data_IF_861600926482
#
_entry.id   IF_861600926482
#
_cell.length_a   1.000
_cell.length_b   1.000
_cell.length_c   1.000
_cell.angle_alpha   90.00
_cell.angle_beta   90.00
_cell.angle_gamma   90.00
#
_symmetry.space_group_name_H-M   'P 1'
#
loop_
_entity.id
_entity.type
_entity.pdbx_description
1 polymer ?
#
# COMPACT_ATOMS: atom_id res chain seq x y z
N UNK A 1 11.56 12.99 56.97
CA UNK A 1 9.95 13.24 55.96
C UNK A 1 10.43 13.18 54.36
N UNK A 2 10.81 11.91 53.57
CA UNK A 2 10.96 12.33 52.18
C UNK A 2 9.48 11.96 51.21
N UNK A 3 9.48 13.00 50.67
CA UNK A 3 8.00 12.91 49.87
C UNK A 3 8.73 12.21 48.16
N UNK A 4 7.67 11.23 48.46
CA UNK A 4 7.76 10.69 47.07
C UNK A 4 8.04 10.90 45.30
N UNK A 5 8.46 10.75 44.54
CA UNK A 5 8.49 11.07 43.27
C UNK A 5 7.47 10.88 43.12
N UNK A 6 7.43 11.70 41.56
CA UNK A 6 5.79 11.32 41.25
C UNK A 6 6.29 10.47 39.52
N UNK A 7 5.39 9.27 39.63
CA UNK A 7 5.28 7.85 38.81
C UNK A 7 4.92 9.13 36.99
N UNK A 8 5.59 8.74 36.28
CA UNK A 8 5.57 9.35 35.02
C UNK A 8 4.53 7.93 34.83
N UNK A 9 3.01 7.89 34.63
CA UNK A 9 2.20 7.93 33.66
C UNK A 9 2.25 8.01 32.32
N UNK A 10 2.68 6.66 31.85
CA UNK A 10 2.76 6.69 30.32
C UNK A 10 1.32 6.76 29.74
N UNK A 11 0.82 7.83 29.24
CA UNK A 11 -0.43 7.43 28.92
C UNK A 11 -0.35 6.95 27.28
N UNK A 12 -0.67 6.13 26.90
CA UNK A 12 -1.07 5.11 25.86
C UNK A 12 -2.06 6.26 25.16
N UNK A 13 -1.45 7.35 24.39
CA UNK A 13 -2.09 8.07 22.96
C UNK A 13 -2.05 7.19 21.94
N UNK A 14 -3.51 6.73 22.01
CA UNK A 14 -3.90 5.99 20.46
C UNK A 14 -3.43 7.10 19.65
N UNK A 15 -2.67 6.69 18.63
CA UNK A 15 -2.40 7.50 17.37
C UNK A 15 -3.72 7.83 16.35
N UNK A 16 -4.33 8.72 16.30
CA UNK A 16 -5.26 9.16 15.60
C UNK A 16 -5.02 8.62 14.12
N UNK A 17 -5.64 8.26 13.20
CA UNK A 17 -5.62 7.99 11.73
C UNK A 17 -5.82 9.30 11.42
N UNK A 18 -5.73 10.50 11.64
CA UNK A 18 -5.68 11.57 11.61
C UNK A 18 -4.15 11.87 11.51
N UNK A 19 -3.21 11.45 12.64
CA UNK A 19 -2.10 12.16 13.15
C UNK A 19 -0.90 11.24 11.35
N UNK A 20 -1.38 9.84 11.51
CA UNK A 20 -0.44 9.16 10.63
C UNK A 20 -0.90 9.73 8.94
N UNK A 21 -1.98 10.21 8.46
CA UNK A 21 -2.96 10.81 6.74
C UNK A 21 -1.86 12.14 7.23
N UNK A 22 -1.43 12.75 8.56
CA UNK A 22 -0.52 14.04 8.56
C UNK A 22 1.25 13.59 8.56
N UNK A 23 1.03 12.83 8.67
CA UNK A 23 3.04 11.69 8.37
C UNK A 23 2.78 11.19 7.00
N UNK A 24 1.79 11.02 6.45
CA UNK A 24 1.94 10.60 5.33
C UNK A 24 1.98 11.26 4.37
N UNK A 25 0.98 12.64 4.72
CA UNK A 25 0.88 13.57 3.76
C UNK A 25 2.06 14.47 3.71
N UNK A 26 3.05 14.82 5.02
CA UNK A 26 4.68 15.38 5.62
C UNK A 26 5.30 14.86 4.69
N UNK A 27 5.39 13.32 4.62
CA UNK A 27 6.26 12.63 3.86
C UNK A 27 6.31 12.58 2.40
N UNK A 28 5.12 12.43 1.80
CA UNK A 28 4.94 12.43 0.14
C UNK A 28 5.38 14.52 0.11
N UNK A 29 4.73 15.00 1.05
CA UNK A 29 4.70 16.60 0.17
C UNK A 29 6.21 17.11 0.57
N UNK A 30 7.16 16.39 1.29
CA UNK A 30 8.32 16.93 0.64
C UNK A 30 9.53 16.06 -0.04
N UNK A 31 9.02 16.29 -1.19
CA UNK A 31 9.93 15.63 -2.61
C UNK A 31 10.90 15.96 -2.57
N UNK A 32 11.64 17.38 -1.65
CA UNK A 32 13.03 18.21 -1.81
C UNK A 32 14.18 17.48 -0.41
N UNK A 33 13.14 16.82 0.77
CA UNK A 33 14.25 15.89 1.40
C UNK A 33 14.56 14.74 0.64
N UNK A 34 13.96 14.12 -0.27
CA UNK A 34 13.83 12.92 -1.24
C UNK A 34 14.10 13.24 -2.42
N UNK A 35 14.70 14.47 -2.61
CA UNK A 35 15.54 14.56 -4.22
C UNK A 35 16.21 13.48 -4.63
N UNK A 36 17.26 13.04 -3.41
CA UNK A 36 17.79 11.54 -3.73
C UNK A 36 17.43 10.55 -3.94
N UNK A 37 16.12 10.69 -4.26
CA UNK A 37 15.22 9.26 -4.40
C UNK A 37 14.37 8.68 -5.21
N UNK A 38 14.19 9.96 -6.40
CA UNK A 38 13.96 9.87 -8.00
C UNK A 38 13.60 8.76 -8.44
N UNK A 39 15.30 8.43 -8.64
CA UNK A 39 15.75 7.36 -9.42
C UNK A 39 15.87 5.99 -8.17
N UNK A 40 15.60 6.01 -6.98
CA UNK A 40 15.26 4.65 -5.95
C UNK A 40 13.69 4.26 -6.16
N UNK A 41 12.91 5.59 -6.38
CA UNK A 41 10.94 5.14 -6.63
C UNK A 41 10.66 4.42 -7.98
N UNK A 42 11.60 4.64 -9.00
CA UNK A 42 11.69 3.85 -10.45
C UNK A 42 12.10 2.37 -10.19
N UNK A 43 13.29 2.24 -9.30
CA UNK A 43 13.84 1.20 -9.14
C UNK A 43 12.65 0.01 -8.54
N UNK A 44 12.18 0.99 -7.12
CA UNK A 44 10.93 0.06 -6.10
C UNK A 44 10.08 -0.43 -7.27
N UNK A 45 9.65 0.41 -8.53
CA UNK A 45 8.18 0.58 -8.93
C UNK A 45 8.61 -0.49 -9.82
N UNK A 46 9.62 -1.01 -10.43
CA UNK A 46 10.03 -1.95 -11.37
C UNK A 46 9.88 -3.60 -10.60
N UNK A 47 10.56 -3.38 -8.99
CA UNK A 47 10.26 -4.26 -8.47
C UNK A 47 8.87 -4.77 -8.03
N UNK A 48 8.11 -3.66 -7.27
CA UNK A 48 7.05 -3.40 -7.25
C UNK A 48 6.19 -4.52 -8.43
N UNK A 49 6.34 -4.34 -9.32
CA UNK A 49 5.33 -4.19 -10.42
C UNK A 49 5.71 -5.39 -11.66
N UNK A 50 7.00 -6.09 -11.31
CA UNK A 50 8.01 -7.36 -11.37
C UNK A 50 7.42 -8.36 -12.31
N UNK A 51 6.14 -8.69 -11.13
CA UNK A 51 5.69 -10.16 -11.34
C UNK A 51 4.10 -9.44 -12.20
N UNK A 52 3.78 -8.69 -12.58
CA UNK A 52 2.37 -8.09 -13.15
C UNK A 52 2.67 -7.61 -14.70
N UNK A 53 1.47 -8.20 -15.27
CA UNK A 53 1.59 -8.00 -17.28
C UNK A 53 0.46 -7.38 -17.48
N UNK A 54 0.07 -7.78 -18.66
CA UNK A 54 -1.59 -7.39 -19.19
C UNK A 54 -2.09 -8.75 -18.93
N UNK A 55 -1.54 -9.94 -18.64
CA UNK A 55 -2.25 -11.03 -18.42
C UNK A 55 -2.83 -11.21 -17.19
N UNK A 56 -2.32 -10.43 -16.34
CA UNK A 56 -3.04 -10.21 -15.14
C UNK A 56 -4.27 -9.75 -14.99
N UNK A 57 -4.81 -9.11 -15.76
CA UNK A 57 -5.90 -8.47 -15.59
C UNK A 57 -5.76 -7.40 -14.65
N UNK A 58 -7.34 -6.66 -14.31
CA UNK A 58 -7.32 -5.64 -13.85
C UNK A 58 -6.21 -5.51 -12.24
N UNK A 59 -5.95 -4.36 -11.57
CA UNK A 59 -5.28 -4.14 -10.92
C UNK A 59 -5.83 -3.05 -10.23
N UNK A 60 -5.46 -3.62 -8.60
CA UNK A 60 -6.17 -2.06 -7.99
C UNK A 60 -4.85 -1.71 -6.87
N UNK A 61 -4.71 -0.09 -7.37
CA UNK A 61 -3.60 0.38 -6.02
C UNK A 61 -3.65 1.01 -5.05
N UNK A 62 -3.41 0.98 -3.72
CA UNK A 62 -3.95 1.38 -2.86
C UNK A 62 -2.50 2.43 -2.32
N UNK A 63 -3.11 3.56 -1.93
CA UNK A 63 -2.04 4.65 -1.79
C UNK A 63 -1.06 5.06 -2.84
N UNK A 64 -1.74 5.59 -4.10
CA UNK A 64 -0.75 6.00 -5.08
C UNK A 64 0.28 7.04 -5.09
N UNK A 65 -0.23 8.15 -4.35
CA UNK A 65 0.14 9.43 -4.19
C UNK A 65 0.54 10.30 -5.13
N UNK A 66 2.22 10.07 -5.08
CA UNK A 66 2.35 10.81 -7.10
C UNK A 66 2.28 9.95 -8.13
N UNK A 67 1.95 8.51 -7.62
CA UNK A 67 1.15 7.65 -8.88
C UNK A 67 2.80 6.82 -9.65
N UNK A 68 3.90 6.62 -8.82
CA UNK A 68 5.02 6.15 -8.85
C UNK A 68 4.79 4.34 -9.38
N UNK A 69 4.25 4.23 -8.71
CA UNK A 69 3.49 2.82 -9.34
C UNK A 69 2.84 2.16 -10.03
N UNK A 70 1.83 3.69 -10.33
CA UNK A 70 0.66 4.09 -11.07
C UNK A 70 1.48 3.68 -12.53
N UNK A 71 2.68 4.84 -12.87
CA UNK A 71 3.57 4.76 -14.01
C UNK A 71 4.37 3.47 -14.21
N UNK A 72 4.91 2.78 -13.14
CA UNK A 72 5.33 1.45 -13.38
C UNK A 72 4.19 0.26 -14.05
N UNK A 73 3.21 0.37 -13.67
CA UNK A 73 2.11 -0.74 -14.21
C UNK A 73 1.81 -0.36 -15.51
N UNK A 74 1.73 1.03 -15.87
CA UNK A 74 1.42 1.41 -17.31
C UNK A 74 2.60 1.14 -18.25
N UNK A 75 4.00 1.24 -17.81
CA UNK A 75 5.14 1.07 -18.08
C UNK A 75 4.96 -0.98 -18.33
N UNK A 76 4.49 -1.59 -17.73
CA UNK A 76 4.46 -3.09 -17.97
C UNK A 76 3.47 -3.43 -19.12
N UNK A 77 3.03 -2.33 -19.78
CA UNK A 77 2.13 -2.03 -20.72
C UNK A 77 0.77 -2.89 -20.41
N UNK A 78 0.19 -2.50 -19.19
CA UNK A 78 -1.17 -2.53 -18.55
C UNK A 78 -1.77 -1.00 -19.19
N UNK A 79 -3.19 -1.41 -19.59
CA UNK A 79 -4.32 -0.15 -19.72
C UNK A 79 -4.29 0.58 -19.06
N UNK A 80 -4.71 2.36 -18.83
CA UNK A 80 -4.78 2.67 -18.07
C UNK A 80 -6.69 1.82 -17.61
N UNK A 81 -7.01 1.79 -18.17
CA UNK A 81 -8.80 1.26 -18.01
C UNK A 81 -8.75 0.23 -16.80
N UNK A 82 -7.59 -0.84 -16.78
CA UNK A 82 -7.76 -1.87 -15.73
C UNK A 82 -6.77 -1.11 -14.42
N UNK A 83 -6.67 -0.06 -14.24
CA UNK A 83 -6.37 0.46 -13.02
C UNK A 83 -7.48 1.29 -12.47
N UNK A 84 -7.43 0.57 -11.00
CA UNK A 84 -8.61 1.34 -9.98
C UNK A 84 -7.40 1.83 -8.90
N UNK A 85 -7.77 3.46 -8.73
CA UNK A 85 -6.49 3.88 -7.65
C UNK A 85 -7.42 4.35 -6.64
N UNK A 86 -6.91 3.74 -5.29
CA UNK A 86 -7.62 4.27 -4.14
C UNK A 86 -6.98 5.41 -3.48
N UNK A 87 -7.50 6.58 -3.23
CA UNK A 87 -6.15 7.76 -2.60
C UNK A 87 -7.21 8.30 -2.04
N UNK A 88 -6.84 8.58 -0.15
CA UNK A 88 -7.25 8.88 0.30
C UNK A 88 -7.58 11.20 0.66
N UNK A 89 -6.34 11.34 0.13
CA UNK A 89 -6.38 12.17 0.12
C UNK A 89 -6.84 13.21 -1.03
N UNK A 90 -8.09 14.12 -1.43
CA UNK A 90 -8.87 14.10 -2.23
C UNK A 90 -8.01 15.28 -3.20
N UNK A 91 -7.05 15.82 -2.79
CA UNK A 91 -6.15 17.00 -3.83
C UNK A 91 -4.84 15.90 -4.37
N UNK A 92 -4.52 14.56 -3.91
CA UNK A 92 -3.97 13.34 -4.81
C UNK A 92 -4.90 12.88 -5.57
N UNK A 93 -6.16 12.80 -5.50
CA UNK A 93 -7.13 11.99 -6.49
C UNK A 93 -7.36 13.17 -7.34
N UNK A 94 -7.79 13.99 -7.07
CA UNK A 94 -7.47 14.85 -8.37
C UNK A 94 -6.54 14.90 -9.26
N UNK A 95 -5.17 15.13 -8.70
CA UNK A 95 -3.80 15.03 -9.39
C UNK A 95 -3.98 14.07 -10.67
N UNK A 96 -4.33 12.67 -9.71
CA UNK A 96 -4.19 11.09 -9.94
C UNK A 96 -5.30 11.34 -11.21
N UNK A 97 -6.28 11.62 -11.10
CA UNK A 97 -7.12 12.03 -13.00
C UNK A 97 -6.89 12.63 -13.54
N UNK A 98 -5.86 13.75 -13.68
CA UNK A 98 -5.80 14.56 -14.44
C UNK A 98 -4.21 13.96 -14.97
N UNK A 99 -3.39 13.00 -14.52
CA UNK A 99 -1.97 12.85 -14.53
C UNK A 99 -2.68 11.33 -15.67
N UNK A 100 -3.14 10.39 -14.88
CA UNK A 100 -3.95 9.12 -15.48
C UNK A 100 -5.23 8.86 -16.10
N UNK A 101 -5.70 9.62 -17.01
CA UNK A 101 -6.81 9.54 -17.94
C UNK A 101 -6.84 8.26 -18.34
N UNK A 102 -8.12 7.88 -17.95
CA UNK A 102 -8.56 6.27 -18.21
C UNK A 102 -8.42 5.75 -16.79
N UNK A 103 -7.70 6.10 -16.04
CA UNK A 103 -7.45 5.12 -14.95
C UNK A 103 -9.06 5.79 -13.89
N UNK A 104 -9.59 4.36 -13.09
CA UNK A 104 -10.30 4.62 -12.05
C UNK A 104 -9.93 5.33 -10.53
N UNK A 105 -10.52 6.60 -10.37
CA UNK A 105 -9.58 6.77 -9.37
C UNK A 105 -11.21 7.19 -8.11
N UNK A 106 -10.25 6.49 -7.04
CA UNK A 106 -11.80 7.05 -5.86
C UNK A 106 -10.83 7.28 -4.76
N UNK A 107 -11.49 8.75 -4.30
CA UNK A 107 -11.13 9.52 -2.91
C UNK A 107 -12.17 8.39 -1.96
N UNK A 108 -11.27 7.84 -1.32
CA UNK A 108 -11.71 6.72 -0.13
C UNK A 108 -10.62 6.53 0.57
N UNK A 109 -10.75 6.00 1.80
CA UNK A 109 -10.00 5.46 3.10
C UNK A 109 -9.58 3.91 2.66
N UNK A 110 -8.88 3.27 1.97
CA UNK A 110 -8.52 1.61 1.95
C UNK A 110 -8.96 0.83 2.76
N UNK A 111 -8.72 1.30 4.63
CA UNK A 111 -9.66 0.53 5.26
C UNK A 111 -11.13 0.20 5.50
N UNK A 112 -11.90 1.19 4.11
CA UNK A 112 -13.27 0.63 3.88
C UNK A 112 -13.60 -0.01 2.72
N UNK A 113 -12.11 -0.56 2.60
CA UNK A 113 -12.77 -1.65 1.33
C UNK A 113 -13.68 -2.22 1.38
N UNK A 114 -13.52 -3.22 2.02
CA UNK A 114 -14.89 -4.11 2.24
C UNK A 114 -16.52 -3.78 2.42
N UNK A 115 -16.69 -2.83 2.72
CA UNK A 115 -17.89 -1.73 2.87
C UNK A 115 -18.74 -1.29 1.38
N UNK A 116 -17.85 -0.93 0.48
CA UNK A 116 -18.21 -1.05 -0.96
C UNK A 116 -17.90 -2.07 -1.89
N UNK A 117 -18.90 -1.73 -2.76
CA UNK A 117 -18.97 -2.50 -4.17
C UNK A 117 -18.43 -2.24 -5.18
N UNK A 118 -16.90 -1.88 -5.34
CA UNK A 118 -15.89 -1.36 -5.96
C UNK A 118 -15.79 -1.92 -7.16
N UNK A 119 -16.21 -3.27 -7.31
CA UNK A 119 -16.20 -3.95 -8.76
C UNK A 119 -17.05 -5.18 -8.54
N UNK A 120 -17.87 -4.65 -9.79
CA UNK A 120 -19.57 -5.27 -10.27
C UNK A 120 -19.17 -6.65 -10.57
N UNK A 121 -18.63 -7.66 -9.84
CA UNK A 121 -18.16 -9.32 -9.69
C UNK A 121 -16.94 -9.51 -10.80
N UNK A 122 -16.26 -8.09 -11.38
CA UNK A 122 -14.97 -8.12 -12.03
C UNK A 122 -13.75 -8.68 -10.77
N UNK A 123 -13.41 -9.62 -10.39
CA UNK A 123 -11.92 -9.82 -9.53
C UNK A 123 -10.81 -9.47 -10.05
N UNK A 124 -10.20 -8.44 -9.40
CA UNK A 124 -8.49 -7.80 -9.45
C UNK A 124 -7.22 -9.18 -9.54
N UNK A 125 -6.57 -9.04 -10.64
CA UNK A 125 -5.73 -9.92 -10.67
C UNK A 125 -4.74 -9.77 -9.47
N UNK A 126 -4.31 -8.41 -9.64
CA UNK A 126 -3.11 -8.05 -8.37
C UNK A 126 -4.17 -7.20 -7.86
N UNK A 127 -2.84 -6.70 -6.18
CA UNK A 127 -3.11 -5.42 -5.91
C UNK A 127 -1.98 -4.71 -5.42
N UNK A 128 -1.00 -3.65 -5.71
CA UNK A 128 0.08 -2.65 -5.05
C UNK A 128 -0.92 -1.88 -4.03
N UNK A 129 0.15 -2.06 -2.91
CA UNK A 129 0.03 -1.00 -2.21
C UNK A 129 1.41 -0.06 -1.55
N UNK A 130 0.91 0.56 -1.86
CA UNK A 130 2.17 2.12 -1.04
C UNK A 130 1.69 2.45 -0.01
N UNK A 131 0.77 1.31 1.10
CA UNK A 131 0.98 2.25 1.70
C UNK A 131 1.58 1.97 3.28
N UNK A 132 2.10 2.98 3.81
CA UNK A 132 3.06 2.16 5.48
C UNK A 132 2.47 1.57 6.27
N UNK A 133 2.06 0.66 5.92
CA UNK A 133 1.68 -0.87 6.81
C UNK A 133 2.25 -1.18 8.09
N UNK A 134 3.68 -1.17 7.77
CA UNK A 134 4.15 -0.90 9.18
C UNK A 134 3.97 -0.05 10.17
N UNK A 135 3.44 1.03 9.82
CA UNK A 135 3.25 2.52 10.69
C UNK A 135 1.64 2.42 11.28
N UNK A 136 1.15 1.36 10.76
CA UNK A 136 -0.41 1.51 11.15
C UNK A 136 -0.87 0.58 12.24
N UNK A 137 -2.39 1.11 12.79
CA UNK A 137 -2.54 0.20 13.61
C UNK A 137 -2.90 -1.41 12.80
N UNK A 138 -2.75 -2.23 14.37
CA UNK A 138 -2.93 -3.50 13.35
C UNK A 138 -4.38 -3.76 12.52
N UNK A 139 -5.49 -3.47 13.41
CA UNK A 139 -6.95 -2.94 13.04
C UNK A 139 -6.93 -2.53 11.27
N UNK A 140 -6.45 -1.63 11.88
CA UNK A 140 -6.37 -0.92 10.23
C UNK A 140 -5.94 -1.56 9.23
N UNK A 141 -4.46 -2.42 9.44
CA UNK A 141 -3.86 -3.20 8.66
C UNK A 141 -4.99 -4.66 8.17
N UNK A 142 -5.74 -5.09 8.98
CA UNK A 142 -6.53 -6.10 9.26
C UNK A 142 -8.07 -5.84 7.45
N UNK A 143 -8.05 -4.67 7.99
CA UNK A 143 -9.57 -3.76 7.50
C UNK A 143 -8.66 -3.79 5.86
N UNK A 144 -7.83 -3.17 5.36
CA UNK A 144 -6.75 -3.41 4.10
C UNK A 144 -6.51 -4.30 3.14
N UNK A 145 -6.05 -5.13 4.31
CA UNK A 145 -5.67 -6.26 3.75
C UNK A 145 -6.76 -7.21 3.70
N UNK A 146 -8.07 -7.42 4.53
CA UNK A 146 -9.23 -8.37 4.44
C UNK A 146 -9.95 -7.67 3.24
N UNK A 147 -10.09 -6.11 3.27
CA UNK A 147 -11.06 -5.84 2.22
C UNK A 147 -10.16 -5.79 0.91
N UNK A 148 -9.03 -5.50 0.65
CA UNK A 148 -8.34 -5.94 -0.49
C UNK A 148 -8.48 -7.48 -1.19
N UNK A 149 -8.40 -8.40 -0.36
CA UNK A 149 -8.75 -9.82 -0.98
C UNK A 149 -9.54 -10.11 -1.10
N UNK A 150 -11.10 -9.06 -0.43
CA UNK A 150 -12.25 -9.47 -1.23
C UNK A 150 -12.33 -9.32 -2.49
N UNK A 151 -11.55 -8.74 -3.28
CA UNK A 151 -11.54 -8.28 -4.71
C UNK A 151 -10.50 -9.38 -5.16
N UNK A 152 -9.24 -9.51 -4.81
CA UNK A 152 -8.56 -10.64 -5.76
C UNK A 152 -8.98 -11.76 -5.88
N UNK A 153 -8.67 -12.13 -7.29
CA UNK A 153 -9.70 -13.79 -7.62
C UNK A 153 -8.59 -14.74 -6.93
N UNK A 154 -8.96 -15.99 -7.57
CA UNK A 154 -8.21 -17.06 -7.08
C UNK A 154 -6.73 -17.25 -7.93
N UNK A 155 -5.74 -17.19 -7.02
CA UNK A 155 -4.44 -17.17 -8.19
C UNK A 155 -3.85 -15.65 -7.92
N UNK A 156 -4.27 -14.85 -7.57
CA UNK A 156 -4.30 -13.60 -7.32
C UNK A 156 -3.14 -13.11 -6.56
N UNK A 157 -2.18 -11.74 -6.32
CA UNK A 157 -1.42 -11.66 -5.56
C UNK A 157 -1.67 -9.69 -4.85
N UNK A 158 -1.40 -9.69 -3.66
CA UNK A 158 -0.96 -8.43 -3.01
C UNK A 158 0.42 -8.12 -2.77
N UNK A 159 0.95 -7.51 -3.68
CA UNK A 159 2.11 -6.19 -3.07
C UNK A 159 2.54 -5.55 -2.77
N UNK A 160 3.01 -5.62 -1.25
CA UNK A 160 3.77 -4.64 -0.52
C UNK A 160 4.77 -4.54 -0.39
N UNK A 161 5.51 -3.26 -0.30
CA UNK A 161 6.90 -2.93 0.24
C UNK A 161 7.24 -2.70 2.25
N UNK A 162 8.37 -2.51 1.68
CA UNK A 162 8.90 -2.17 3.09
C UNK A 162 10.20 -1.70 3.28
N UNK A 163 10.80 -1.00 4.28
CA UNK A 163 12.11 -0.39 4.64
C UNK A 163 12.28 -1.04 5.44
N UNK A 164 11.80 -2.02 5.65
CA UNK A 164 12.92 -3.51 6.46
C UNK A 164 12.90 -4.77 6.11
N UNK A 165 13.67 -5.46 7.04
CA UNK A 165 13.97 -6.90 6.77
C UNK A 165 12.83 -7.56 6.43
N UNK A 166 11.33 -7.49 7.39
CA UNK A 166 10.98 -8.36 7.77
C UNK A 166 9.22 -7.76 6.80
N UNK A 167 8.38 -8.79 6.33
CA UNK A 167 7.03 -8.29 6.12
C UNK A 167 6.31 -7.35 6.82
N UNK A 168 5.89 -6.19 6.52
CA UNK A 168 4.95 -5.23 7.47
C UNK A 168 3.75 -5.67 7.97
N UNK A 169 2.94 -6.51 7.05
CA UNK A 169 1.88 -7.27 8.08
C UNK A 169 2.42 -8.22 8.90
N UNK A 170 1.52 -8.19 9.72
CA UNK A 170 1.98 -9.30 10.81
C UNK A 170 1.62 -10.50 10.52
N UNK A 171 2.60 -11.47 11.12
CA UNK A 171 2.22 -13.21 11.01
C UNK A 171 1.28 -13.56 11.38
N UNK A 172 0.47 -13.08 12.35
CA UNK A 172 -0.84 -13.27 13.03
C UNK A 172 -2.27 -12.98 12.38
N UNK A 173 -1.70 -11.50 11.72
CA UNK A 173 -3.03 -11.09 10.78
C UNK A 173 -3.02 -12.18 9.29
N UNK A 174 -1.61 -12.36 8.57
CA UNK A 174 -1.54 -13.38 8.04
C UNK A 174 -2.13 -14.90 8.11
N UNK A 175 -1.64 -15.56 9.00
CA UNK A 175 -2.14 -16.53 9.44
C UNK A 175 -3.67 -16.35 9.47
N UNK A 176 -4.48 -15.18 10.61
CA UNK A 176 -6.01 -15.31 10.60
C UNK A 176 -6.59 -15.10 9.10
N UNK A 177 -6.20 -14.23 8.17
CA UNK A 177 -6.72 -14.25 7.28
C UNK A 177 -6.20 -15.01 5.90
N UNK A 178 -5.68 -16.66 6.59
CA UNK A 178 -5.24 -17.68 5.47
C UNK A 178 -4.31 -17.41 4.45
N UNK A 179 -3.84 -16.31 4.97
CA UNK A 179 -2.52 -15.99 3.86
C UNK A 179 -1.04 -15.97 4.06
N UNK A 180 -0.08 -16.36 2.79
CA UNK A 180 1.61 -16.05 3.12
C UNK A 180 1.86 -15.55 2.20
N UNK A 181 2.97 -14.68 2.65
CA UNK A 181 3.87 -13.57 2.41
C UNK A 181 5.22 -14.05 2.22
N UNK A 182 5.64 -14.43 0.88
CA UNK A 182 7.01 -14.17 0.06
C UNK A 182 7.46 -12.98 -0.26
N UNK A 183 9.06 -13.24 0.33
CA UNK A 183 9.70 -11.96 -0.79
C UNK A 183 10.32 -12.18 -2.13
N UNK A 184 10.03 -11.20 -3.04
CA UNK A 184 10.36 -11.24 -4.31
C UNK A 184 11.40 -10.44 -4.65
N UNK A 185 11.55 -9.52 -4.09
CA UNK A 185 12.56 -8.92 -4.03
C UNK A 185 12.84 -7.95 -3.42
N UNK A 186 13.39 -6.77 -3.92
CA UNK A 186 14.10 -5.17 -3.00
C UNK A 186 15.25 -4.54 -3.89
N UNK A 187 15.42 -3.47 -3.35
CA UNK A 187 15.93 -2.19 -4.19
C UNK A 187 16.89 -1.46 -2.93
N UNK A 188 18.17 -2.49 -3.26
CA UNK A 188 19.28 -1.96 -2.41
C UNK A 188 19.74 -0.43 -2.65
N UNK A 189 19.37 -0.29 -3.27
CA UNK A 189 20.42 1.37 -3.81
C UNK A 189 18.93 2.68 -3.32
N UNK A 190 17.64 2.09 -2.90
CA UNK A 190 17.00 2.89 -2.07
C UNK A 190 17.76 3.21 -0.73
N UNK A 191 17.82 4.28 -0.55
CA UNK A 191 17.91 4.75 1.18
C UNK A 191 16.93 5.12 1.14
N UNK A 192 16.61 4.45 2.77
CA UNK A 192 16.67 3.12 3.06
C UNK A 192 16.28 1.90 2.46
N UNK A 193 17.27 1.06 1.58
CA UNK A 193 17.02 -0.16 1.19
C UNK A 193 15.38 -0.95 1.56
N UNK A 194 14.98 -1.17 0.68
CA UNK A 194 13.07 -1.49 0.45
C UNK A 194 13.54 -2.85 0.27
N UNK A 195 12.32 -3.69 0.72
CA UNK A 195 12.02 -5.20 0.22
C UNK A 195 10.98 -5.01 -0.17
N UNK A 196 10.11 -5.66 -1.44
CA UNK A 196 9.05 -6.37 -1.44
C UNK A 196 8.79 -7.85 -1.50
N UNK A 197 7.23 -7.84 -1.14
CA UNK A 197 6.69 -9.01 -0.78
C UNK A 197 5.47 -9.67 -1.46
N UNK A 198 5.70 -10.22 -1.75
CA UNK A 198 3.93 -11.31 -2.63
C UNK A 198 3.14 -12.08 -1.13
N UNK A 199 2.13 -11.45 -0.85
CA UNK A 199 1.10 -11.96 -0.79
C UNK A 199 0.06 -12.75 -1.20
N UNK A 200 -0.53 -14.31 -0.81
CA UNK A 200 -1.54 -14.66 -1.90
C UNK A 200 -1.84 -15.74 -0.49
N UNK A 201 -3.07 -16.38 -0.96
CA UNK A 201 -3.37 -16.84 -0.12
C UNK A 201 -2.91 -18.52 -0.05
N UNK A 202 -3.39 -18.72 1.08
CA UNK A 202 -2.48 -20.50 1.25
C UNK A 202 -3.32 -21.27 0.23
N UNK A 203 -2.53 -22.12 -0.51
CA UNK A 203 -3.41 -23.49 -0.97
C UNK A 203 -3.96 -24.39 0.08
N UNK A 204 -4.98 -24.68 -0.38
CA UNK A 204 -5.86 -25.12 1.16
C UNK A 204 -5.54 -27.15 0.39
#
# INVERSE_FOLDING_TARGET
>A
MAEPSPELRLTNAGTSCADFTRFFRAWVANPRRVSAVAPSSDALGRVMTREISPGTGPVLELGPGTGVFTRALLARGLSASDLTLIEFGPEFARMLENRFPGARVLAMDAAQLARHAIFEGAPVGAVVSGLPLLSMPAQTVTDIVSGAFSYVRPGGAFYQFTYGPRCPIPRSILDRLGLKAVRVGGALWNIPPAAVYRITRRDV
#
